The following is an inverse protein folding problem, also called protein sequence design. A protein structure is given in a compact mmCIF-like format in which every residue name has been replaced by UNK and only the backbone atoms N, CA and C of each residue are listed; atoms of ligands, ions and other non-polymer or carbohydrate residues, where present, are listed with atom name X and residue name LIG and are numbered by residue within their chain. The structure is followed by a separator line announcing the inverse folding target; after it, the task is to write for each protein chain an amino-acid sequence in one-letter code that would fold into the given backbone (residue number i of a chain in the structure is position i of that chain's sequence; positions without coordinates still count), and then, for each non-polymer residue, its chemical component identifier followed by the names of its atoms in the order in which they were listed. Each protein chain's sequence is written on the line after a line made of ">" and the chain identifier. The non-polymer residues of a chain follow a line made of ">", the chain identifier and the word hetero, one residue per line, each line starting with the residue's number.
data_IF_966930869389
#
_entry.id   IF_966930869389
#
_cell.length_a   1.000
_cell.length_b   1.000
_cell.length_c   1.000
_cell.angle_alpha   90.00
_cell.angle_beta   90.00
_cell.angle_gamma   90.00
#
_symmetry.space_group_name_H-M   'P 1'
#
loop_
_entity.id
_entity.type
_entity.pdbx_description
1 polymer ?
#
# COMPACT_ATOMS: atom_id res chain seq x y z
N UNK A 1 -20.51 1.45 -19.24
CA UNK A 1 -19.12 0.39 -19.39
C UNK A 1 -18.16 1.35 -18.50
N UNK A 2 -18.54 1.68 -16.94
CA UNK A 2 -16.92 2.54 -15.92
C UNK A 2 -15.62 1.90 -16.63
N UNK A 3 -15.69 3.24 -16.94
CA UNK A 3 -14.30 3.59 -17.14
C UNK A 3 -13.01 3.62 -15.96
N UNK A 4 -12.23 2.58 -15.49
CA UNK A 4 -11.66 2.46 -14.47
C UNK A 4 -10.15 2.87 -15.50
N UNK A 5 -9.13 3.92 -14.50
CA UNK A 5 -7.92 4.03 -14.34
C UNK A 5 -7.37 3.63 -13.25
N UNK A 6 -6.11 2.30 -13.55
CA UNK A 6 -5.18 1.72 -12.77
C UNK A 6 -4.07 3.18 -12.45
N UNK A 7 -3.84 3.60 -11.20
CA UNK A 7 -2.86 4.59 -11.03
C UNK A 7 -1.72 3.76 -9.97
N UNK A 8 -0.72 3.50 -10.67
CA UNK A 8 0.19 2.70 -9.92
C UNK A 8 1.37 3.52 -9.37
N UNK A 9 1.15 3.79 -7.89
CA UNK A 9 1.96 4.77 -6.94
C UNK A 9 3.49 4.12 -7.14
N UNK A 10 4.43 4.24 -7.37
CA UNK A 10 5.95 3.46 -6.64
C UNK A 10 6.49 4.71 -5.43
N UNK A 11 6.84 4.05 -4.54
CA UNK A 11 7.68 4.49 -3.26
C UNK A 11 9.06 4.66 -3.95
N UNK A 12 9.44 5.73 -4.07
CA UNK A 12 10.90 5.71 -4.72
C UNK A 12 11.38 5.87 -3.51
N UNK A 13 12.74 5.18 -3.72
CA UNK A 13 13.60 4.89 -2.92
C UNK A 13 15.02 5.83 -3.33
N UNK A 14 15.75 6.62 -2.58
CA UNK A 14 16.68 7.38 -3.51
C UNK A 14 17.68 7.04 -4.69
N UNK A 15 17.62 5.83 -4.58
CA UNK A 15 18.37 5.35 -5.87
C UNK A 15 17.26 3.89 -6.61
N UNK A 16 16.83 4.13 -7.94
CA UNK A 16 16.14 3.13 -8.38
C UNK A 16 14.58 2.70 -7.60
N UNK A 17 13.18 2.15 -8.51
CA UNK A 17 12.81 1.72 -8.12
C UNK A 17 12.95 -0.03 -7.85
N UNK A 18 13.67 -0.57 -6.61
CA UNK A 18 14.06 -2.07 -6.57
C UNK A 18 12.96 -2.77 -5.96
N UNK A 19 11.57 -2.51 -5.79
CA UNK A 19 10.60 -3.44 -5.32
C UNK A 19 9.91 -3.36 -5.83
N UNK A 20 8.86 -4.64 -6.14
CA UNK A 20 7.51 -4.54 -6.33
C UNK A 20 6.59 -4.42 -5.04
N UNK A 21 7.33 -4.81 -3.80
CA UNK A 21 6.76 -4.40 -2.32
C UNK A 21 7.29 -2.92 -1.99
N UNK A 22 7.27 -2.12 -2.92
CA UNK A 22 6.99 -0.37 -2.83
C UNK A 22 5.74 -0.06 -3.52
N UNK A 23 5.50 -0.70 -4.18
CA UNK A 23 3.97 -0.56 -5.11
C UNK A 23 2.51 -0.47 -4.54
N UNK A 24 1.62 0.43 -4.74
CA UNK A 24 0.52 0.53 -4.46
C UNK A 24 -0.30 0.60 -5.57
N UNK A 25 -1.35 0.19 -6.08
CA UNK A 25 -2.58 0.21 -6.99
C UNK A 25 -3.88 1.15 -6.19
N UNK A 26 -4.17 1.87 -7.36
CA UNK A 26 -5.40 2.85 -6.79
C UNK A 26 -6.00 2.60 -7.76
N UNK A 27 -7.17 2.22 -8.06
CA UNK A 27 -8.22 2.42 -8.80
C UNK A 27 -9.47 3.62 -8.60
N UNK A 28 -9.65 4.53 -9.36
CA UNK A 28 -10.67 5.14 -9.38
C UNK A 28 -11.53 4.86 -10.33
N UNK A 29 -13.05 5.13 -9.95
CA UNK A 29 -14.67 5.31 -10.47
C UNK A 29 -14.71 6.81 -10.95
N UNK A 30 -15.36 6.18 -12.52
CA UNK A 30 -15.53 7.72 -13.08
C UNK A 30 -16.48 8.71 -12.46
N UNK A 31 -16.95 8.36 -11.79
CA UNK A 31 -17.67 9.14 -10.40
C UNK A 31 -16.34 10.14 -9.69
N UNK A 32 -15.17 10.06 -9.64
CA UNK A 32 -14.31 10.43 -8.60
C UNK A 32 -14.35 10.51 -6.97
N UNK A 33 -15.70 9.76 -6.65
CA UNK A 33 -15.94 9.16 -5.73
C UNK A 33 -15.84 8.12 -5.02
N UNK A 34 -15.45 7.02 -5.98
CA UNK A 34 -15.18 5.49 -5.42
C UNK A 34 -13.88 5.09 -5.91
N UNK A 35 -13.47 4.60 -4.68
CA UNK A 35 -11.86 4.08 -4.79
C UNK A 35 -11.53 2.76 -4.25
N UNK A 36 -10.70 1.93 -4.72
CA UNK A 36 -10.45 0.82 -4.66
C UNK A 36 -8.61 0.90 -4.44
N UNK A 37 -8.19 0.30 -3.35
CA UNK A 37 -7.27 0.35 -3.20
C UNK A 37 -6.39 -0.75 -3.09
N UNK A 38 -5.33 -1.76 -3.37
CA UNK A 38 -4.95 -2.68 -3.64
C UNK A 38 -3.47 -2.49 -3.34
N UNK A 39 -2.61 -3.68 -3.15
CA UNK A 39 -1.02 -4.17 -2.78
C UNK A 39 -0.85 -4.66 -4.59
N UNK A 40 -0.20 -3.89 -5.08
CA UNK A 40 0.45 -3.94 -6.99
C UNK A 40 0.93 -5.64 -6.84
N UNK A 41 0.96 -6.22 -5.88
CA UNK A 41 1.73 -7.80 -5.90
C UNK A 41 0.53 -9.05 -5.53
N UNK A 42 0.89 -9.88 -6.02
CA UNK A 42 0.00 -10.49 -6.06
C UNK A 42 0.23 -11.61 -4.31
N UNK A 43 -0.40 -13.07 -4.60
CA UNK A 43 -0.59 -13.62 -3.07
C UNK A 43 0.60 -14.30 -2.47
N UNK A 44 1.86 -14.05 -3.34
CA UNK A 44 2.87 -14.80 -2.68
C UNK A 44 3.06 -15.72 -2.07
N UNK A 45 2.55 -16.96 -3.34
CA UNK A 45 2.50 -18.06 -2.70
C UNK A 45 3.41 -18.97 -2.66
N UNK A 46 4.24 -18.98 -2.90
CA UNK A 46 5.76 -19.37 -2.60
C UNK A 46 5.72 -19.26 -1.34
N UNK A 47 5.69 -18.01 -0.15
CA UNK A 47 6.05 -17.32 1.13
C UNK A 47 5.01 -18.03 1.81
N UNK A 48 4.02 -18.24 1.32
CA UNK A 48 2.78 -19.06 2.07
C UNK A 48 2.65 -20.41 2.06
N UNK A 49 3.44 -21.31 1.10
CA UNK A 49 3.89 -23.02 1.22
C UNK A 49 4.83 -23.32 2.13
N UNK A 50 5.74 -22.10 2.61
CA UNK A 50 7.30 -21.95 3.37
C UNK A 50 6.39 -21.47 4.64
N UNK A 51 5.81 -20.77 4.87
CA UNK A 51 4.37 -20.79 6.01
C UNK A 51 3.97 -21.81 6.55
N UNK A 52 2.94 -22.68 5.47
CA UNK A 52 2.24 -23.91 6.25
C UNK A 52 2.91 -25.20 6.21
N UNK A 53 4.95 -24.75 5.85
CA UNK A 53 5.69 -25.95 6.59
C UNK A 53 6.18 -25.45 8.07
N UNK A 54 5.64 -24.64 8.21
CA UNK A 54 6.41 -24.50 10.17
C UNK A 54 7.84 -23.54 9.64
N UNK A 55 7.89 -22.66 8.59
CA UNK A 55 9.33 -22.03 8.24
C UNK A 55 9.12 -20.85 8.42
N UNK A 56 10.24 -19.74 8.50
CA UNK A 56 10.26 -18.71 8.55
C UNK A 56 9.95 -18.18 7.32
N UNK A 57 9.27 -16.61 7.16
CA UNK A 57 9.48 -16.34 5.54
C UNK A 57 9.97 -14.17 6.24
N UNK A 58 10.29 -13.63 4.68
CA UNK A 58 10.65 -11.94 5.11
C UNK A 58 9.85 -11.76 3.31
N UNK A 59 8.56 -12.03 4.23
CA UNK A 59 7.68 -11.25 3.40
C UNK A 59 7.13 -9.76 3.67
N UNK A 60 7.80 -9.16 2.68
CA UNK A 60 7.29 -7.41 2.66
C UNK A 60 6.07 -6.93 2.62
N UNK A 61 5.46 -6.18 3.60
CA UNK A 61 4.07 -6.05 4.10
C UNK A 61 3.59 -4.44 3.35
N UNK A 62 4.52 -3.51 2.99
CA UNK A 62 4.80 -2.56 3.01
C UNK A 62 3.99 -1.95 2.10
N UNK A 63 3.48 -2.56 0.83
CA UNK A 63 2.53 -2.18 -0.36
C UNK A 63 1.13 -2.76 0.58
N UNK A 64 1.01 -3.59 1.33
CA UNK A 64 -0.06 -4.10 1.70
C UNK A 64 -1.69 -3.11 2.62
N UNK A 65 0.38 -2.63 3.91
CA UNK A 65 0.09 -1.03 4.55
C UNK A 65 -0.60 -0.02 3.77
N UNK A 66 -0.04 0.38 2.64
CA UNK A 66 -0.06 1.21 2.25
C UNK A 66 -1.10 1.30 1.37
N UNK A 67 -1.65 0.18 1.09
CA UNK A 67 -3.11 -0.26 0.57
C UNK A 67 -4.42 0.69 1.22
N UNK A 68 -3.77 -0.29 2.53
CA UNK A 68 -5.11 0.53 3.61
C UNK A 68 -4.83 1.88 4.09
N UNK A 69 -3.78 1.97 4.43
CA UNK A 69 -3.70 3.63 4.38
C UNK A 69 -4.53 4.91 3.52
N UNK A 70 -3.96 4.62 1.93
CA UNK A 70 -4.90 4.86 0.65
C UNK A 70 -6.15 5.11 0.89
N UNK A 71 -7.26 3.90 1.08
CA UNK A 71 -7.96 3.57 1.40
C UNK A 71 -9.12 4.37 2.51
N UNK A 72 -8.12 4.57 3.75
CA UNK A 72 -8.26 5.03 4.86
C UNK A 72 -8.00 6.72 4.63
N UNK A 73 -7.37 7.06 3.47
CA UNK A 73 -6.80 8.91 3.68
C UNK A 73 -8.01 9.50 2.47
N UNK A 74 -8.79 8.04 1.68
CA UNK A 74 -9.53 8.79 1.06
C UNK A 74 -10.85 8.80 2.07
N UNK A 75 -10.86 8.06 2.76
CA UNK A 75 -12.82 7.79 3.57
C UNK A 75 -11.91 9.38 4.70
N UNK A 76 -10.92 9.76 4.94
CA UNK A 76 -10.84 10.42 5.97
C UNK A 76 -11.14 12.09 5.01
N UNK A 77 -10.70 12.33 4.07
CA UNK A 77 -11.23 13.19 3.20
C UNK A 77 -12.80 13.28 2.57
N UNK A 78 -13.40 12.28 2.90
CA UNK A 78 -14.79 12.30 2.35
C UNK A 78 -15.36 12.71 3.56
N UNK A 79 -15.16 12.11 4.85
CA UNK A 79 -15.69 12.72 6.13
C UNK A 79 -15.14 13.72 6.79
N UNK A 80 -14.09 14.66 6.54
CA UNK A 80 -13.21 15.61 6.83
C UNK A 80 -12.85 15.18 8.25
N UNK A 81 -12.24 13.78 8.11
CA UNK A 81 -11.81 13.63 9.46
C UNK A 81 -10.37 13.79 9.55
N UNK A 82 -9.81 14.80 10.10
CA UNK A 82 -8.68 15.39 10.26
C UNK A 82 -7.81 13.87 11.18
N UNK A 83 -7.89 13.06 12.47
CA UNK A 83 -7.47 12.66 13.24
C UNK A 83 -7.87 11.04 12.46
N UNK A 84 -7.80 10.93 11.10
CA UNK A 84 -7.68 9.95 10.49
C UNK A 84 -6.89 10.04 9.31
N UNK A 85 -6.79 11.05 8.76
CA UNK A 85 -5.41 11.84 7.93
C UNK A 85 -4.52 11.55 8.87
N UNK A 86 -4.34 12.02 9.75
CA UNK A 86 -2.94 12.30 10.95
C UNK A 86 -2.52 10.99 11.17
N UNK A 87 -3.63 9.88 11.44
CA UNK A 87 -3.21 8.66 11.78
C UNK A 87 -3.00 7.76 10.49
N UNK A 88 -3.16 8.46 9.25
CA UNK A 88 -2.82 7.47 8.10
C UNK A 88 -1.17 8.11 7.66
N UNK A 89 -0.95 9.70 8.07
CA UNK A 89 0.13 10.00 7.22
C UNK A 89 1.15 9.43 8.29
N UNK A 90 1.49 9.44 9.69
CA UNK A 90 1.89 8.37 10.79
C UNK A 90 2.30 7.52 10.45
N UNK A 91 1.58 6.61 10.12
CA UNK A 91 1.79 4.68 9.59
C UNK A 91 2.56 4.80 8.45
N UNK A 92 2.36 5.65 7.23
CA UNK A 92 3.16 6.06 6.02
C UNK A 92 4.34 6.20 6.35
N UNK A 93 4.80 7.26 7.53
CA UNK A 93 5.89 7.95 8.03
C UNK A 93 6.21 6.66 8.46
N UNK A 94 5.99 6.03 9.73
CA UNK A 94 6.69 4.86 10.38
C UNK A 94 7.28 3.49 9.48
N UNK A 95 6.24 3.34 8.83
CA UNK A 95 6.84 2.34 7.53
C UNK A 95 8.56 2.71 6.64
N UNK A 96 8.28 4.28 6.25
CA UNK A 96 9.49 4.60 5.93
C UNK A 96 10.35 4.65 6.63
N UNK A 97 10.18 5.30 7.91
CA UNK A 97 11.63 5.52 8.87
C UNK A 97 12.69 4.04 9.29
N UNK A 98 11.58 3.06 9.60
CA UNK A 98 11.35 1.33 9.64
C UNK A 98 12.55 0.51 8.49
N UNK A 99 11.75 1.54 7.48
CA UNK A 99 13.24 0.83 6.30
C UNK A 99 14.15 1.32 6.48
N UNK A 100 14.38 2.55 6.61
CA UNK A 100 15.73 3.83 6.50
C UNK A 100 16.86 3.41 7.78
N UNK A 101 15.65 3.19 8.60
CA UNK A 101 16.82 2.72 9.74
C UNK A 101 17.81 1.20 9.69
N UNK A 102 16.92 0.53 8.64
CA UNK A 102 17.80 -0.55 8.67
C UNK A 102 18.82 -0.31 7.22
N UNK A 103 19.13 1.01 7.03
CA UNK A 103 20.27 0.97 6.23
C UNK A 103 21.14 2.14 6.62
#
# INVERSE_FOLDING_TARGET
>A
MMKMSRVICLLKKRSGFDSLGLMTSVLLSSDGKTIEAEAAHGTVTRHFRLHQKGQETSTNSIASIFAWTRGLEHRGKLDKNDRLLDFVRKLEAACIETVEAET
#
